data_IF_103048219540
#
_entry.id   IF_103048219540
#
_cell.length_a   1.000
_cell.length_b   1.000
_cell.length_c   1.000
_cell.angle_alpha   90.00
_cell.angle_beta   90.00
_cell.angle_gamma   90.00
#
_symmetry.space_group_name_H-M   'P 1'
#
loop_
_entity.id
_entity.type
_entity.pdbx_description
1 polymer ?
#
# COMPACT_ATOMS: atom_id res chain seq x y z
N UNK A 1 -7.62 36.21 10.24
CA UNK A 1 -8.25 35.03 10.99
C UNK A 1 -8.21 33.71 10.11
N UNK A 2 -8.07 32.34 10.39
CA UNK A 2 -7.86 31.38 9.88
C UNK A 2 -8.39 30.47 9.20
N UNK A 3 -8.02 29.97 7.70
CA UNK A 3 -8.59 29.66 6.76
C UNK A 3 -9.11 28.01 7.08
N UNK A 4 -10.13 27.58 6.70
CA UNK A 4 -10.20 26.12 6.43
C UNK A 4 -10.00 25.67 5.03
N UNK A 5 -8.99 24.64 5.13
CA UNK A 5 -8.69 23.80 4.03
C UNK A 5 -9.79 22.91 3.56
N UNK A 6 -9.61 23.90 2.03
CA UNK A 6 -10.91 22.11 1.42
C UNK A 6 -9.98 21.60 0.98
N UNK A 7 -10.08 19.96 1.54
CA UNK A 7 -9.20 19.05 0.59
C UNK A 7 -9.88 17.80 1.11
N UNK A 8 -11.07 18.01 0.07
CA UNK A 8 -12.09 16.50 -0.10
C UNK A 8 -12.77 16.82 -1.59
N UNK A 9 -12.21 15.98 -2.52
CA UNK A 9 -13.54 16.20 -3.97
C UNK A 9 -14.69 15.63 -3.46
N UNK A 10 -15.86 16.03 -3.16
CA UNK A 10 -17.02 15.82 -3.18
C UNK A 10 -17.42 15.42 -4.41
N UNK A 11 -17.81 14.24 -5.28
CA UNK A 11 -18.41 14.33 -6.49
C UNK A 11 -19.75 14.04 -5.78
N UNK A 12 -20.36 15.31 -6.00
CA UNK A 12 -21.99 15.72 -5.52
C UNK A 12 -23.13 15.21 -7.38
N UNK A 13 -22.67 13.52 -6.50
CA UNK A 13 -23.77 12.81 -7.96
C UNK A 13 -25.61 13.24 -7.25
N UNK A 14 -26.40 13.96 -7.86
CA UNK A 14 -27.59 14.67 -7.97
C UNK A 14 -28.52 13.54 -7.33
N UNK A 15 -29.37 13.71 -6.61
CA UNK A 15 -30.55 13.43 -5.95
C UNK A 15 -31.32 12.71 -6.70
N UNK A 16 -31.37 11.20 -6.77
CA UNK A 16 -32.78 10.29 -6.44
C UNK A 16 -32.81 9.44 -5.26
N UNK A 17 -33.70 9.37 -4.96
CA UNK A 17 -34.40 8.10 -3.47
C UNK A 17 -33.52 7.34 -3.39
N UNK A 18 -33.47 7.50 -1.53
CA UNK A 18 -33.19 6.65 -0.22
C UNK A 18 -33.54 5.12 -1.01
N UNK A 19 -32.65 4.40 -0.31
CA UNK A 19 -33.04 3.28 0.63
C UNK A 19 -31.74 3.43 1.56
N UNK A 20 -31.96 3.23 3.22
CA UNK A 20 -31.16 2.80 4.13
C UNK A 20 -30.24 2.21 4.39
N UNK A 21 -29.80 1.65 3.16
CA UNK A 21 -28.52 0.59 2.72
C UNK A 21 -27.28 1.30 3.81
N UNK A 22 -26.74 1.01 4.65
CA UNK A 22 -25.57 0.77 5.59
C UNK A 22 -24.72 1.01 4.63
N UNK A 23 -24.24 2.60 3.76
CA UNK A 23 -23.15 2.29 3.16
C UNK A 23 -21.72 2.02 3.78
N UNK A 24 -21.67 0.64 4.05
CA UNK A 24 -20.62 -0.09 4.39
C UNK A 24 -19.66 0.33 2.24
N UNK A 25 -18.77 1.84 3.02
CA UNK A 25 -18.02 2.20 2.38
C UNK A 25 -17.39 0.32 1.80
N UNK A 26 -17.52 0.10 0.71
CA UNK A 26 -17.16 -1.53 0.45
C UNK A 26 -15.77 -0.92 -0.16
N UNK A 27 -14.44 -0.81 0.65
CA UNK A 27 -12.87 0.02 0.43
C UNK A 27 -12.76 -0.97 -0.99
N UNK A 28 -12.39 0.36 -2.07
CA UNK A 28 -12.25 -0.19 -3.18
C UNK A 28 -11.34 -0.85 -3.44
N UNK A 29 -11.15 -2.06 -3.50
CA UNK A 29 -10.74 -3.50 -3.50
C UNK A 29 -9.47 -2.91 -5.28
N UNK A 30 -9.47 -2.28 -6.03
CA UNK A 30 -8.78 -2.01 -7.07
C UNK A 30 -7.77 -1.53 -6.80
N UNK A 31 -6.40 -1.86 -7.89
CA UNK A 31 -5.06 -1.53 -7.37
C UNK A 31 -4.80 -0.01 -7.15
N UNK A 32 -4.50 0.53 -6.38
CA UNK A 32 -4.09 1.71 -6.15
C UNK A 32 -2.87 2.41 -7.00
N UNK A 33 -2.66 3.45 -7.65
CA UNK A 33 -1.27 3.91 -8.13
C UNK A 33 -0.16 3.38 -7.65
N UNK A 34 -0.21 3.18 -6.98
CA UNK A 34 1.22 2.67 -5.97
C UNK A 34 1.22 1.14 -5.93
N UNK A 35 -0.24 0.35 -6.33
CA UNK A 35 0.01 -0.83 -6.73
C UNK A 35 0.57 -1.21 -8.31
N UNK A 36 -0.12 -0.40 -8.86
CA UNK A 36 0.18 -0.56 -10.50
C UNK A 36 2.49 -0.16 -10.75
N UNK A 37 2.52 0.64 -10.02
CA UNK A 37 4.03 1.14 -9.73
C UNK A 37 4.85 -0.20 -9.14
N UNK A 38 4.51 -0.68 -7.93
CA UNK A 38 5.13 -1.69 -7.55
C UNK A 38 5.40 -2.86 -8.50
N UNK A 39 3.78 -3.34 -9.09
CA UNK A 39 3.58 -4.66 -10.12
C UNK A 39 4.02 -4.01 -11.53
N UNK A 40 4.71 -2.83 -11.38
CA UNK A 40 5.56 -2.88 -12.83
C UNK A 40 6.95 -3.26 -12.82
N UNK A 41 6.92 -3.04 -11.53
CA UNK A 41 8.57 -3.80 -11.60
C UNK A 41 9.69 -2.21 -11.62
N UNK A 42 10.96 -2.34 -11.95
CA UNK A 42 12.05 -1.37 -11.30
C UNK A 42 11.96 -0.49 -12.78
N UNK A 43 10.87 -0.49 -13.67
CA UNK A 43 10.72 0.59 -14.50
C UNK A 43 9.85 1.75 -13.91
N UNK A 44 9.26 1.48 -12.52
CA UNK A 44 8.57 2.27 -11.95
C UNK A 44 8.92 2.79 -10.91
N UNK A 45 10.10 2.30 -10.36
CA UNK A 45 10.76 2.93 -8.98
C UNK A 45 10.23 4.00 -8.70
N UNK A 46 11.01 5.14 -9.54
CA UNK A 46 10.26 6.21 -9.18
C UNK A 46 9.14 7.39 -9.12
N UNK A 47 8.67 6.13 -9.67
CA UNK A 47 6.49 6.72 -9.29
C UNK A 47 6.19 6.00 -7.93
N UNK A 48 6.80 5.20 -7.62
CA UNK A 48 6.16 4.31 -6.46
C UNK A 48 7.04 5.35 -5.22
N UNK A 49 8.39 5.39 -5.31
CA UNK A 49 9.14 6.37 -4.39
C UNK A 49 8.25 7.63 -4.01
N UNK A 50 7.79 8.28 -5.42
CA UNK A 50 7.04 9.72 -5.63
C UNK A 50 5.80 9.94 -4.95
N UNK A 51 5.37 8.64 -5.04
CA UNK A 51 4.14 8.50 -4.52
C UNK A 51 4.13 8.02 -3.04
N UNK A 52 5.21 7.49 -2.50
CA UNK A 52 5.29 7.41 -0.86
C UNK A 52 5.20 8.51 -0.22
N UNK A 53 6.28 9.14 -1.31
CA UNK A 53 6.72 10.84 -0.34
C UNK A 53 5.39 11.69 0.02
N UNK A 54 4.65 11.76 -1.07
CA UNK A 54 3.37 12.39 -1.03
C UNK A 54 2.08 10.98 -0.16
N UNK A 55 2.67 10.12 0.54
CA UNK A 55 1.61 9.53 1.48
C UNK A 55 0.50 8.85 0.97
N UNK A 56 0.85 8.17 -0.20
CA UNK A 56 -0.02 7.09 -0.96
C UNK A 56 0.14 6.04 -0.36
N UNK A 57 -1.64 5.05 0.39
CA UNK A 57 -0.94 4.14 0.37
C UNK A 57 -1.50 3.71 2.22
N UNK A 58 -1.46 5.30 2.48
CA UNK A 58 -1.51 5.71 4.35
C UNK A 58 -2.61 5.17 4.60
N UNK A 59 -3.90 5.46 4.03
CA UNK A 59 -5.57 5.02 4.26
C UNK A 59 -5.52 3.45 4.28
N UNK A 60 -4.56 2.72 3.53
CA UNK A 60 -5.13 1.09 2.70
C UNK A 60 -4.76 0.15 4.18
N UNK A 61 -5.86 -0.27 4.09
CA UNK A 61 -5.59 -1.89 4.75
C UNK A 61 -4.69 -2.69 5.31
N UNK A 62 -4.28 -3.10 6.28
CA UNK A 62 -3.24 -3.54 6.51
C UNK A 62 -2.90 -5.01 5.46
N UNK A 63 -3.82 -5.58 5.20
CA UNK A 63 -4.17 -6.86 4.14
C UNK A 63 -3.27 -6.11 3.08
N UNK A 64 -4.21 -5.13 2.39
CA UNK A 64 -3.44 -5.01 1.23
C UNK A 64 -2.30 -3.84 1.45
N UNK A 65 -1.51 -3.74 2.15
CA UNK A 65 -0.13 -2.91 2.35
C UNK A 65 0.98 -4.25 2.40
N UNK A 66 0.63 -5.68 3.52
CA UNK A 66 1.09 -6.76 3.40
C UNK A 66 1.50 -6.93 1.86
N UNK A 67 0.37 -7.69 1.46
CA UNK A 67 0.18 -7.80 -0.14
C UNK A 67 1.17 -7.40 -1.02
N UNK A 68 0.82 -5.84 -1.05
CA UNK A 68 1.67 -5.29 -1.81
C UNK A 68 3.16 -5.27 -1.75
N UNK A 69 3.49 -5.38 -0.14
CA UNK A 69 5.08 -5.27 0.66
C UNK A 69 5.60 -6.96 0.07
N UNK A 70 4.67 -8.13 -0.36
CA UNK A 70 5.48 -9.40 -0.41
C UNK A 70 5.45 -9.28 -1.97
N UNK A 71 5.00 -8.37 -2.44
CA UNK A 71 4.72 -8.08 -4.38
C UNK A 71 5.77 -7.74 -4.48
N UNK A 72 6.79 -6.44 -3.68
CA UNK A 72 7.82 -5.30 -4.05
C UNK A 72 8.76 -6.49 -3.84
N UNK A 73 8.84 -7.54 -2.30
CA UNK A 73 9.96 -8.53 -2.39
C UNK A 73 9.88 -9.64 -3.27
N UNK A 74 8.72 -9.77 -3.78
CA UNK A 74 8.74 -10.92 -4.62
C UNK A 74 9.29 -10.68 -6.27
N UNK A 75 9.48 -9.30 -6.39
CA UNK A 75 10.63 -8.78 -7.26
C UNK A 75 11.53 -8.02 -7.25
N UNK A 76 11.86 -8.67 -5.84
CA UNK A 76 13.62 -8.10 -5.76
C UNK A 76 13.75 -6.75 -5.22
N UNK A 77 12.26 -5.89 -5.18
CA UNK A 77 13.10 -4.64 -5.08
C UNK A 77 12.84 -3.96 -3.82
N UNK A 78 13.88 -4.06 -2.70
CA UNK A 78 14.09 -3.76 -1.86
C UNK A 78 14.25 -1.99 -1.46
N UNK A 79 14.85 -1.79 -2.46
CA UNK A 79 14.51 0.05 -2.61
C UNK A 79 13.39 0.62 -1.94
N UNK A 80 12.03 0.08 -3.00
CA UNK A 80 10.58 0.02 -2.77
C UNK A 80 10.04 -0.30 -1.67
N UNK A 81 10.64 -1.97 -1.38
CA UNK A 81 9.88 -1.93 -0.21
C UNK A 81 10.54 -1.29 0.98
N UNK A 82 11.60 -0.93 1.40
CA UNK A 82 12.01 -0.13 2.59
C UNK A 82 11.79 1.47 2.61
N UNK A 83 11.49 1.62 1.21
CA UNK A 83 10.72 2.55 1.38
C UNK A 83 8.92 3.00 1.61
N UNK A 84 8.52 1.87 1.44
CA UNK A 84 6.85 1.40 1.58
C UNK A 84 7.19 0.92 3.95
N UNK A 85 8.28 0.43 4.06
CA UNK A 85 7.97 0.12 5.31
C UNK A 85 8.17 1.75 5.93
N UNK A 86 8.86 2.56 5.46
CA UNK A 86 9.25 4.27 6.36
C UNK A 86 8.03 4.77 5.87
N UNK A 87 7.43 4.70 5.01
CA UNK A 87 6.43 5.79 4.39
C UNK A 87 4.71 4.93 5.05
N UNK A 88 4.60 3.69 5.09
CA UNK A 88 3.59 2.89 5.54
C UNK A 88 3.50 2.88 7.14
N UNK A 89 4.41 3.10 7.88
CA UNK A 89 4.56 2.68 9.10
C UNK A 89 4.57 1.00 9.41
N UNK A 90 4.97 0.07 8.39
CA UNK A 90 5.10 -1.09 8.27
C UNK A 90 6.33 -1.88 8.95
N UNK A 91 6.62 -0.92 10.21
CA UNK A 91 8.09 -1.73 10.58
C UNK A 91 7.76 -3.22 11.74
N UNK A 92 6.22 -3.25 11.82
CA UNK A 92 5.81 -3.91 12.90
C UNK A 92 5.76 -5.54 11.99
N UNK A 93 5.84 -5.44 10.54
CA UNK A 93 5.06 -6.24 9.65
C UNK A 93 6.41 -7.20 9.54
N UNK A 94 7.95 -6.70 9.24
CA UNK A 94 8.69 -6.95 9.27
C UNK A 94 9.05 -8.41 10.03
N UNK A 95 8.55 -7.90 11.50
CA UNK A 95 8.80 -9.02 12.72
C UNK A 95 8.11 -10.22 12.97
N UNK A 96 6.83 -9.67 11.94
CA UNK A 96 5.72 -10.68 11.42
C UNK A 96 5.87 -12.12 11.32
N UNK A 97 6.07 -13.08 11.99
CA UNK A 97 6.47 -14.51 11.61
C UNK A 97 5.71 -14.42 10.17
N UNK A 98 4.64 -14.00 9.92
CA UNK A 98 3.94 -14.37 8.75
C UNK A 98 5.23 -14.42 7.41
N UNK A 99 5.91 -13.21 7.24
CA UNK A 99 6.96 -13.26 6.10
C UNK A 99 8.05 -13.96 6.11
N UNK A 100 8.65 -13.16 7.46
CA UNK A 100 9.92 -14.70 7.45
C UNK A 100 9.68 -16.36 7.01
N UNK A 101 8.51 -16.44 7.51
CA UNK A 101 7.96 -18.03 7.28
C UNK A 101 7.64 -18.25 5.75
N UNK A 102 6.96 -17.78 4.99
CA UNK A 102 6.48 -17.16 3.82
C UNK A 102 7.88 -17.19 2.81
N UNK A 103 8.62 -16.48 3.31
CA UNK A 103 9.66 -16.70 2.49
C UNK A 103 10.68 -17.56 2.71
N UNK A 104 11.21 -18.06 3.74
CA UNK A 104 11.63 -19.57 4.09
C UNK A 104 11.04 -20.54 3.39
N UNK A 105 9.78 -20.94 3.53
CA UNK A 105 9.22 -21.80 2.89
C UNK A 105 9.86 -21.68 1.31
N UNK A 106 8.78 -20.93 0.67
CA UNK A 106 9.84 -20.05 -0.59
C UNK A 106 10.91 -20.69 -1.19
N UNK A 107 12.05 -20.41 -0.16
CA UNK A 107 13.60 -20.67 -0.60
C UNK A 107 14.08 -19.59 -0.96
N UNK A 108 13.84 -18.72 -0.95
CA UNK A 108 14.08 -16.87 -1.40
C UNK A 108 15.01 -16.57 0.03
N UNK A 109 16.32 -17.01 -0.14
CA UNK A 109 17.14 -16.40 0.65
C UNK A 109 17.81 -14.51 0.90
N UNK A 110 17.44 -14.21 -0.35
CA UNK A 110 17.70 -12.91 -0.20
C UNK A 110 16.67 -12.13 0.31
N UNK A 111 15.91 -12.33 0.27
CA UNK A 111 14.33 -11.78 1.18
C UNK A 111 13.90 -12.08 2.32
N UNK A 112 14.58 -13.66 2.80
CA UNK A 112 14.69 -14.07 3.86
C UNK A 112 15.95 -12.98 4.68
N UNK A 113 17.29 -13.09 4.01
CA UNK A 113 18.00 -12.21 4.49
C UNK A 113 17.80 -10.65 5.19
N UNK A 114 16.68 -10.12 4.08
CA UNK A 114 16.83 -8.96 3.97
C UNK A 114 15.48 -8.46 5.40
N UNK A 115 14.70 -9.76 5.55
CA UNK A 115 13.76 -9.50 6.86
C UNK A 115 14.43 -9.65 7.91
N UNK A 116 15.78 -10.17 8.51
CA UNK A 116 16.48 -10.89 9.58
C UNK A 116 17.50 -9.19 9.99
#
# INVERSE_FOLDING_TARGET
>A
MRAPKEGKSVFVKRRESRPEYYATEIPYQGPTALHVAVQGGPKYNTLAHFLLSHGAGTGELESVKRELLCKALDLHNFSVASSMLQALGMAELTDDDFLLHRYCEKGDAEVTRWLV
#
